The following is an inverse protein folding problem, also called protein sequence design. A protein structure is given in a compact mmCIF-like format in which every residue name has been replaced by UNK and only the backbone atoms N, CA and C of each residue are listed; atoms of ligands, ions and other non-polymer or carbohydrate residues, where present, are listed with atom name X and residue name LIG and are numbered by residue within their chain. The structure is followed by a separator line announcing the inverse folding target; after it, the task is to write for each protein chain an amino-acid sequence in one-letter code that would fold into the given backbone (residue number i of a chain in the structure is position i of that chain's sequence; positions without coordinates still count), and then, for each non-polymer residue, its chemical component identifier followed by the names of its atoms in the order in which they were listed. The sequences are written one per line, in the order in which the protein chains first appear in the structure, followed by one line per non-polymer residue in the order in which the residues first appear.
data_IF_536462646875
#
_entry.id   IF_536462646875
#
_cell.length_a   1.000
_cell.length_b   1.000
_cell.length_c   1.000
_cell.angle_alpha   90.00
_cell.angle_beta   90.00
_cell.angle_gamma   90.00
#
_symmetry.space_group_name_H-M   'P 1'
#
loop_
_entity.id
_entity.type
_entity.pdbx_description
1 polymer ?
#
# COMPACT_ATOMS: atom_id res chain seq x y z
N UNK A 1 9.19 15.73 16.13
CA UNK A 1 9.37 14.28 14.83
C UNK A 1 7.97 13.33 15.13
N UNK A 2 7.47 13.05 15.65
CA UNK A 2 5.87 12.65 15.91
C UNK A 2 4.89 13.08 14.83
N UNK A 3 4.63 14.50 14.78
CA UNK A 3 3.95 15.46 13.93
C UNK A 3 4.32 15.06 12.27
N UNK A 4 5.55 14.76 11.96
CA UNK A 4 5.82 14.44 10.80
C UNK A 4 5.77 13.06 10.36
N UNK A 5 5.84 12.13 11.38
CA UNK A 5 5.47 10.39 10.87
C UNK A 5 4.33 10.33 10.82
N UNK A 6 3.11 11.11 11.67
CA UNK A 6 1.68 11.20 11.47
C UNK A 6 1.21 11.64 10.09
N UNK A 7 1.75 12.65 9.67
CA UNK A 7 1.47 13.78 8.73
C UNK A 7 1.75 12.69 7.10
N UNK A 8 3.06 12.18 7.73
CA UNK A 8 3.81 11.54 6.51
C UNK A 8 2.86 10.18 6.59
N UNK A 9 2.30 9.70 7.27
CA UNK A 9 1.39 8.50 7.05
C UNK A 9 0.37 8.46 6.14
N UNK A 10 -0.32 9.85 7.07
CA UNK A 10 -1.67 10.13 6.80
C UNK A 10 -1.61 10.68 4.93
N UNK A 11 -0.69 11.31 4.20
CA UNK A 11 -0.13 11.35 3.04
C UNK A 11 -0.13 10.15 2.12
N UNK A 12 0.41 9.37 2.92
CA UNK A 12 0.74 8.32 1.96
C UNK A 12 -0.30 6.91 2.27
N UNK A 13 -1.13 6.94 3.30
CA UNK A 13 -2.12 6.17 3.32
C UNK A 13 -3.22 6.83 2.43
N UNK A 14 -3.44 7.92 2.28
CA UNK A 14 -4.57 8.72 1.60
C UNK A 14 -3.94 8.54 0.01
N UNK A 15 -2.88 8.36 -0.40
CA UNK A 15 -2.38 8.32 -1.57
C UNK A 15 -2.71 6.89 -2.35
N UNK A 16 -2.46 6.07 -0.91
CA UNK A 16 -2.48 4.48 -0.99
C UNK A 16 -3.44 3.86 -1.81
N UNK A 17 -4.81 4.78 -0.88
CA UNK A 17 -6.47 4.33 -0.82
C UNK A 17 -6.70 4.49 -1.72
N UNK A 18 -6.24 6.12 -2.50
CA UNK A 18 -6.94 6.50 -3.81
C UNK A 18 -6.62 5.51 -4.95
N UNK A 19 -4.99 5.67 -5.32
CA UNK A 19 -4.61 5.22 -6.26
C UNK A 19 -4.75 3.46 -6.76
N UNK A 20 -4.92 3.10 -5.39
CA UNK A 20 -5.09 1.67 -5.39
C UNK A 20 -6.72 1.27 -6.22
N UNK A 21 -7.96 1.44 -5.35
CA UNK A 21 -8.61 1.90 -5.64
C UNK A 21 -9.40 2.25 -6.82
N UNK A 22 -8.84 3.17 -7.46
CA UNK A 22 -8.84 3.72 -8.42
C UNK A 22 -8.06 2.91 -9.62
N UNK A 23 -7.34 2.24 -9.69
CA UNK A 23 -6.78 1.27 -10.70
C UNK A 23 -7.74 0.15 -10.76
N UNK A 24 -8.20 -0.42 -9.58
CA UNK A 24 -8.28 -1.57 -9.32
C UNK A 24 -9.79 -1.23 -10.23
N UNK A 25 -10.66 -0.31 -9.69
CA UNK A 25 -11.89 0.40 -10.44
C UNK A 25 -11.84 0.49 -12.06
N UNK A 26 -10.61 0.91 -12.58
CA UNK A 26 -9.96 0.77 -13.90
C UNK A 26 -10.32 -0.38 -14.43
N UNK A 27 -9.45 -1.67 -14.27
CA UNK A 27 -9.18 -2.15 -14.56
C UNK A 27 -10.32 -3.78 -13.83
N UNK A 28 -10.93 -3.24 -12.98
CA UNK A 28 -12.58 -3.87 -13.57
C UNK A 28 -13.56 -3.52 -14.48
N UNK A 29 -13.63 -2.45 -14.72
CA UNK A 29 -14.40 -1.71 -15.41
C UNK A 29 -14.36 -2.08 -16.74
N UNK A 30 -12.99 -2.21 -16.91
CA UNK A 30 -12.73 -2.51 -18.54
C UNK A 30 -12.74 -4.26 -18.70
N UNK A 31 -12.47 -5.39 -17.57
CA UNK A 31 -12.91 -6.29 -17.60
C UNK A 31 -14.36 -6.33 -18.04
N UNK A 32 -15.44 -6.13 -16.81
CA UNK A 32 -16.62 -5.71 -16.78
C UNK A 32 -17.16 -5.64 -18.22
N UNK A 33 -16.89 -4.50 -18.70
CA UNK A 33 -17.13 -4.02 -20.34
C UNK A 33 -16.62 -4.75 -21.82
N UNK A 34 -15.58 -5.57 -21.39
CA UNK A 34 -14.98 -6.70 -22.38
C UNK A 34 -16.20 -7.80 -22.52
N UNK A 35 -16.37 -8.54 -20.92
CA UNK A 35 -17.07 -9.60 -20.88
C UNK A 35 -18.52 -9.05 -21.26
N UNK A 36 -19.14 -7.72 -21.36
CA UNK A 36 -20.34 -7.26 -21.99
C UNK A 36 -20.67 -7.41 -23.14
N UNK A 37 -19.47 -6.88 -24.00
CA UNK A 37 -19.54 -6.93 -25.33
C UNK A 37 -19.34 -8.27 -26.27
N UNK A 38 -18.25 -8.94 -25.39
CA UNK A 38 -17.86 -10.22 -25.66
C UNK A 38 -19.53 -11.12 -25.60
N UNK A 39 -20.55 -10.58 -25.19
CA UNK A 39 -21.78 -11.98 -24.69
C UNK A 39 -22.74 -10.84 -25.63
N UNK A 40 -21.91 -9.96 -27.02
CA UNK A 40 -23.50 -9.37 -27.63
C UNK A 40 -23.57 -7.81 -27.67
N UNK A 41 -23.62 -7.46 -26.35
CA UNK A 41 -24.11 -6.15 -26.34
C UNK A 41 -25.48 -6.19 -26.13
N UNK A 42 -26.37 -6.86 -25.02
CA UNK A 42 -27.77 -7.04 -24.83
C UNK A 42 -28.25 -5.77 -24.25
N UNK A 43 -29.05 -5.62 -24.58
CA UNK A 43 -29.80 -4.64 -24.25
C UNK A 43 -30.13 -4.39 -22.57
N UNK A 44 -29.73 -2.95 -22.30
CA UNK A 44 -29.86 -3.03 -20.22
C UNK A 44 -30.54 -2.73 -19.32
N UNK A 45 -31.53 -4.13 -19.28
CA UNK A 45 -32.33 -4.55 -18.28
C UNK A 45 -31.61 -4.41 -16.81
N UNK A 46 -32.60 -4.55 -16.11
CA UNK A 46 -32.20 -4.37 -14.43
C UNK A 46 -31.30 -5.87 -13.96
N UNK A 47 -31.74 -6.99 -14.94
CA UNK A 47 -31.18 -8.11 -14.40
C UNK A 47 -29.74 -8.34 -15.01
N UNK A 48 -29.47 -7.50 -16.69
CA UNK A 48 -28.27 -7.30 -17.04
C UNK A 48 -27.23 -6.40 -16.22
N UNK A 49 -28.05 -5.33 -15.52
CA UNK A 49 -26.87 -4.59 -14.88
C UNK A 49 -26.67 -5.41 -13.40
N UNK A 50 -27.52 -5.74 -12.42
CA UNK A 50 -26.91 -6.86 -11.46
C UNK A 50 -25.58 -7.64 -11.82
N UNK A 51 -26.33 -8.52 -12.83
CA UNK A 51 -25.58 -9.57 -13.53
C UNK A 51 -23.66 -8.43 -13.43
N UNK A 52 -23.93 -7.51 -14.49
CA UNK A 52 -22.56 -6.83 -14.62
C UNK A 52 -22.18 -6.26 -13.33
N UNK A 53 -22.90 -5.89 -12.12
CA UNK A 53 -22.28 -5.46 -10.93
C UNK A 53 -21.42 -6.51 -10.30
N UNK A 54 -22.37 -7.67 -10.11
CA UNK A 54 -21.69 -9.04 -9.68
C UNK A 54 -20.50 -9.30 -10.22
N UNK A 55 -20.17 -9.17 -11.67
CA UNK A 55 -18.95 -9.02 -12.09
C UNK A 55 -17.76 -8.49 -11.94
N UNK A 56 -18.69 -7.23 -12.12
CA UNK A 56 -17.29 -5.54 -11.68
C UNK A 56 -17.09 -6.22 -9.98
N UNK A 57 -18.07 -6.50 -9.25
CA UNK A 57 -17.69 -6.96 -7.77
C UNK A 57 -16.28 -7.48 -7.80
N UNK A 58 -16.60 -8.69 -8.36
CA UNK A 58 -15.50 -10.19 -8.08
C UNK A 58 -14.02 -9.40 -8.80
N UNK A 59 -14.04 -8.97 -10.03
CA UNK A 59 -13.10 -8.47 -10.54
C UNK A 59 -12.57 -7.61 -9.70
N UNK A 60 -13.31 -6.82 -9.21
CA UNK A 60 -12.53 -5.64 -7.87
C UNK A 60 -11.70 -6.00 -6.90
N UNK A 61 -12.06 -7.03 -6.22
CA UNK A 61 -11.78 -7.40 -5.48
C UNK A 61 -10.36 -8.39 -5.65
N UNK A 62 -10.29 -8.87 -6.59
CA UNK A 62 -8.78 -9.34 -7.57
C UNK A 62 -8.41 -8.54 -7.75
N UNK A 63 -8.63 -7.55 -8.09
CA UNK A 63 -7.46 -6.16 -9.01
C UNK A 63 -7.10 -5.34 -7.80
N UNK A 64 -7.66 -5.29 -6.73
CA UNK A 64 -7.55 -4.64 -5.64
C UNK A 64 -6.50 -4.82 -5.48
N UNK A 65 -6.27 -5.94 -5.14
CA UNK A 65 -5.10 -6.94 -4.14
C UNK A 65 -3.80 -6.92 -5.40
N UNK A 66 -3.73 -6.65 -6.43
CA UNK A 66 -2.96 -6.66 -7.36
C UNK A 66 -2.32 -5.16 -7.57
N UNK A 67 -3.57 -3.91 -7.69
CA UNK A 67 -3.09 -3.00 -7.80
C UNK A 67 -2.84 -1.97 -6.39
N UNK A 68 -3.15 -2.78 -5.08
CA UNK A 68 -2.36 -2.69 -3.81
C UNK A 68 -0.76 -2.87 -3.59
N UNK A 69 -0.66 -3.86 -4.54
CA UNK A 69 0.85 -4.46 -4.72
C UNK A 69 1.80 -3.05 -4.92
N UNK A 70 1.41 -2.93 -6.64
CA UNK A 70 1.58 -1.89 -7.20
C UNK A 70 1.51 -0.22 -6.82
N UNK A 71 0.66 -0.06 -6.22
CA UNK A 71 0.76 1.46 -5.58
C UNK A 71 1.67 1.03 -4.11
N UNK A 72 2.26 0.23 -3.96
CA UNK A 72 2.62 0.61 -2.28
C UNK A 72 4.14 0.64 -2.93
N UNK A 73 4.79 0.29 -4.17
CA UNK A 73 6.04 0.47 -4.96
C UNK A 73 5.98 1.85 -5.42
N UNK A 74 4.76 2.39 -6.11
CA UNK A 74 4.77 3.63 -6.57
C UNK A 74 5.03 4.53 -5.74
N UNK A 75 3.98 4.81 -4.43
CA UNK A 75 3.77 5.80 -3.40
C UNK A 75 4.91 6.40 -2.65
N UNK A 76 6.03 5.13 -2.92
CA UNK A 76 7.90 5.67 -2.44
C UNK A 76 8.19 6.73 -2.89
N UNK A 77 7.55 7.27 -4.34
CA UNK A 77 8.89 8.38 -4.85
C UNK A 77 8.16 9.52 -4.68
N UNK A 78 6.69 9.90 -4.37
CA UNK A 78 6.25 11.82 -3.79
C UNK A 78 6.63 11.24 -1.95
N UNK A 79 7.16 10.18 -1.40
CA UNK A 79 7.05 10.52 -0.12
C UNK A 79 9.02 11.03 0.11
N UNK A 80 9.60 10.40 -0.94
CA UNK A 80 11.06 11.39 -0.63
C UNK A 80 10.84 12.44 -1.34
N UNK A 81 10.38 12.90 -2.23
CA UNK A 81 10.73 14.38 -3.32
C UNK A 81 9.83 15.21 -3.04
N UNK A 82 8.97 14.76 -1.32
CA UNK A 82 7.97 15.79 -0.82
C UNK A 82 8.73 16.15 0.49
N UNK A 83 8.18 17.82 0.36
CA UNK A 83 8.86 18.59 1.97
C UNK A 83 7.18 18.30 2.99
N UNK A 84 7.08 17.40 3.63
CA UNK A 84 5.82 17.13 4.71
C UNK A 84 6.12 17.92 6.22
N UNK A 85 5.73 19.08 6.38
CA UNK A 85 5.60 20.22 7.88
C UNK A 85 7.18 20.19 7.69
N UNK A 86 7.75 20.92 6.99
CA UNK A 86 9.74 21.15 7.26
C UNK A 86 10.83 19.83 6.93
N UNK A 87 10.25 19.13 6.87
CA UNK A 87 10.75 18.08 6.76
C UNK A 87 10.84 17.05 5.44
N UNK A 88 12.03 16.18 5.12
CA UNK A 88 12.27 15.29 4.16
C UNK A 88 12.39 14.39 4.47
N UNK A 89 12.15 12.93 4.11
CA UNK A 89 13.09 12.02 3.49
C UNK A 89 14.44 11.92 2.72
N UNK A 90 15.35 12.31 2.80
CA UNK A 90 16.71 12.06 1.73
C UNK A 90 17.25 10.63 1.65
N UNK A 91 17.61 10.82 0.81
CA UNK A 91 18.33 9.13 0.00
C UNK A 91 19.89 9.78 -0.40
N UNK A 92 20.38 8.81 1.12
CA UNK A 92 22.49 9.20 0.75
C UNK A 92 22.44 8.09 -0.05
N UNK A 93 23.50 8.57 -1.13
CA UNK A 93 24.61 7.79 -2.25
C UNK A 93 25.61 7.22 -1.43
N UNK A 94 26.32 6.11 -1.73
CA UNK A 94 27.31 5.35 -1.20
C UNK A 94 28.17 6.39 -1.27
N UNK A 95 29.47 6.71 -0.74
CA UNK A 95 30.29 7.45 -0.61
C UNK A 95 31.39 7.30 -1.64
N UNK A 96 31.26 8.01 -2.51
CA UNK A 96 32.42 8.37 -4.11
C UNK A 96 33.37 9.40 -2.93
N UNK A 97 34.47 8.83 -2.45
CA UNK A 97 35.60 10.24 -1.96
C UNK A 97 35.29 10.17 -0.68
N UNK A 98 34.56 9.83 0.45
CA UNK A 98 34.62 10.22 1.92
C UNK A 98 33.34 11.15 2.26
N UNK A 99 33.19 11.80 1.26
CA UNK A 99 31.44 12.18 1.40
C UNK A 99 29.74 11.83 0.83
N UNK A 100 29.58 11.67 1.64
CA UNK A 100 28.03 11.38 1.13
C UNK A 100 26.69 12.32 0.36
N UNK A 101 26.73 11.71 -1.05
CA UNK A 101 26.22 12.90 -1.57
C UNK A 101 24.86 12.42 -1.40
N UNK A 102 23.89 13.59 -1.48
CA UNK A 102 22.09 13.78 -1.33
C UNK A 102 22.40 13.72 -2.51
N UNK A 103 21.31 12.83 -2.95
CA UNK A 103 20.30 12.62 -4.31
C UNK A 103 18.98 13.76 -4.06
N UNK A 104 19.27 14.30 -4.87
CA UNK A 104 18.63 16.06 -4.95
C UNK A 104 17.06 15.86 -5.43
N UNK A 105 16.73 14.94 -6.54
CA UNK A 105 15.31 14.12 -7.12
C UNK A 105 15.86 12.85 -7.17
N UNK A 106 14.96 12.21 -6.61
CA UNK A 106 14.91 10.27 -6.30
C UNK A 106 13.87 9.75 -7.67
N UNK A 107 15.15 8.85 -8.16
CA UNK A 107 14.02 7.95 -9.57
C UNK A 107 13.71 7.10 -8.97
N UNK A 108 12.68 6.33 -9.41
CA UNK A 108 12.29 4.77 -9.14
C UNK A 108 13.44 3.74 -9.24
N UNK A 109 14.95 4.18 -9.88
CA UNK A 109 15.91 2.64 -9.91
C UNK A 109 16.76 3.12 -8.70
N UNK A 110 16.82 4.43 -8.24
CA UNK A 110 17.35 4.38 -6.61
C UNK A 110 16.77 3.78 -5.39
N UNK A 111 15.22 3.84 -5.86
CA UNK A 111 14.43 3.46 -4.19
C UNK A 111 14.12 1.91 -4.48
N UNK A 112 14.59 0.76 -5.68
CA UNK A 112 14.72 -0.22 -5.45
C UNK A 112 15.14 -1.09 -4.52
N UNK A 113 15.83 -0.80 -3.95
CA UNK A 113 16.56 -1.47 -2.67
C UNK A 113 16.07 -0.96 -1.72
N UNK A 114 15.60 0.69 -1.11
CA UNK A 114 15.02 0.92 -0.25
C UNK A 114 13.72 0.09 -0.08
N UNK A 115 13.02 0.19 -1.29
CA UNK A 115 11.76 -0.58 -1.39
C UNK A 115 11.71 -1.77 -0.82
N UNK A 116 12.55 -2.62 -1.39
CA UNK A 116 12.71 -4.14 -1.17
C UNK A 116 12.64 -4.33 0.77
N UNK A 117 13.53 -3.27 1.34
CA UNK A 117 13.97 -3.82 2.54
C UNK A 117 12.83 -3.11 3.46
N UNK A 118 11.66 -1.97 3.21
CA UNK A 118 11.10 -1.48 3.39
C UNK A 118 9.62 -2.61 3.17
N UNK A 119 9.15 -3.05 2.21
CA UNK A 119 8.03 -4.14 1.95
C UNK A 119 8.71 -5.22 2.82
N UNK A 120 9.46 -6.05 2.35
CA UNK A 120 10.00 -6.99 3.82
C UNK A 120 9.64 -7.08 5.12
N UNK A 121 10.20 -5.64 5.46
CA UNK A 121 9.69 -4.83 6.77
C UNK A 121 7.79 -5.11 6.85
N UNK A 122 7.14 -4.53 6.01
CA UNK A 122 5.74 -4.45 6.33
C UNK A 122 5.31 -5.75 6.22
N UNK A 123 6.12 -6.53 5.59
CA UNK A 123 5.50 -8.13 5.49
C UNK A 123 5.35 -8.30 6.91
N UNK A 124 6.90 -8.39 7.49
CA UNK A 124 7.17 -9.18 9.01
C UNK A 124 6.28 -8.32 9.87
N UNK A 125 5.60 -7.12 10.08
CA UNK A 125 4.94 -6.24 10.73
C UNK A 125 3.27 -6.49 10.42
N UNK A 126 2.92 -6.81 9.41
CA UNK A 126 1.80 -7.63 9.07
C UNK A 126 1.33 -8.89 9.35
N UNK A 127 2.22 -10.17 9.29
CA UNK A 127 2.99 -11.09 10.11
C UNK A 127 2.81 -10.82 11.26
N UNK A 128 2.83 -10.36 12.15
CA UNK A 128 3.52 -10.07 13.74
C UNK A 128 1.82 -9.66 14.03
N UNK A 129 1.09 -8.93 13.12
CA UNK A 129 -0.39 -8.57 13.59
C UNK A 129 -1.36 -9.70 13.37
N UNK A 130 -1.20 -10.43 12.35
CA UNK A 130 -1.60 -11.83 12.07
C UNK A 130 -1.43 -12.73 13.77
N UNK A 131 -0.23 -12.98 13.74
CA UNK A 131 -0.11 -14.03 14.99
C UNK A 131 -0.85 -12.91 16.45
N UNK A 132 -0.88 -12.03 16.49
CA UNK A 132 -1.47 -10.99 17.47
C UNK A 132 -3.01 -11.23 17.45
N UNK A 133 -3.48 -11.46 16.33
CA UNK A 133 -4.98 -11.36 15.72
C UNK A 133 -5.38 -12.96 16.33
N UNK A 134 -4.75 -13.99 15.86
CA UNK A 134 -5.10 -15.64 15.99
C UNK A 134 -4.68 -15.50 17.53
N UNK A 135 -3.94 -15.18 18.25
CA UNK A 135 -3.95 -15.15 19.73
C UNK A 135 -4.73 -14.26 20.43
N UNK A 136 -5.18 -13.50 19.97
CA UNK A 136 -6.58 -12.90 21.02
C UNK A 136 -8.34 -13.56 20.24
N UNK A 137 -8.12 -14.15 19.19
CA UNK A 137 -9.09 -14.31 18.80
C UNK A 137 -9.23 -16.26 19.11
N UNK A 138 -8.56 -16.94 19.89
CA UNK A 138 -8.08 -18.14 20.40
C UNK A 138 -8.71 -17.69 21.82
N UNK A 139 -8.31 -16.31 22.66
CA UNK A 139 -8.22 -16.24 24.16
C UNK A 139 -10.08 -15.67 23.96
N UNK A 140 -10.84 -15.23 23.44
CA UNK A 140 -11.96 -14.10 23.36
C UNK A 140 -12.96 -14.60 22.59
N UNK A 141 -12.84 -16.00 21.66
CA UNK A 141 -14.27 -16.05 21.04
C UNK A 141 -14.01 -17.48 20.94
N UNK A 142 -14.94 -18.30 21.21
CA UNK A 142 -15.33 -19.36 21.70
C UNK A 142 -16.26 -20.10 20.85
N UNK A 143 -16.13 -20.16 19.68
CA UNK A 143 -16.93 -20.87 17.80
C UNK A 143 -17.19 -20.46 16.96
N UNK A 144 -15.77 -19.33 16.53
CA UNK A 144 -16.53 -18.91 15.49
C UNK A 144 -14.47 -19.60 14.67
N UNK A 145 -14.26 -19.91 13.79
CA UNK A 145 -13.31 -20.56 12.95
C UNK A 145 -12.04 -19.59 13.20
N UNK A 146 -10.93 -20.01 13.17
CA UNK A 146 -9.80 -19.44 13.60
C UNK A 146 -9.46 -18.26 12.24
N UNK A 147 -10.03 -18.42 11.24
CA UNK A 147 -9.92 -17.12 10.15
C UNK A 147 -11.00 -16.65 9.37
N UNK A 148 -12.12 -16.59 9.79
CA UNK A 148 -13.37 -15.75 9.51
C UNK A 148 -12.80 -14.49 9.30
N UNK A 149 -12.23 -13.71 10.31
CA UNK A 149 -11.73 -12.55 9.88
C UNK A 149 -10.82 -12.01 9.01
N UNK A 150 -10.41 -13.14 8.39
CA UNK A 150 -9.07 -13.07 7.22
C UNK A 150 -9.69 -12.61 6.23
N UNK A 151 -9.79 -11.64 5.58
CA UNK A 151 -10.52 -11.07 4.26
C UNK A 151 -9.13 -9.84 3.73
N UNK A 152 -9.52 -9.33 2.69
CA UNK A 152 -8.39 -8.42 1.89
C UNK A 152 -8.67 -6.93 2.45
N UNK A 153 -10.04 -6.69 3.11
CA UNK A 153 -9.85 -5.64 3.98
C UNK A 153 -9.53 -5.12 5.21
N UNK A 154 -9.47 -6.73 6.31
CA UNK A 154 -8.27 -6.78 7.42
C UNK A 154 -6.80 -6.90 6.92
N UNK A 155 -6.89 -7.64 5.76
CA UNK A 155 -5.09 -7.40 5.42
C UNK A 155 -4.77 -5.86 4.96
N UNK A 156 -5.75 -4.94 4.50
CA UNK A 156 -5.39 -3.85 4.03
C UNK A 156 -5.16 -2.62 5.50
N UNK A 157 -6.32 -3.27 6.08
CA UNK A 157 -5.90 -2.52 7.50
C UNK A 157 -4.45 -2.84 8.11
N UNK A 158 -4.32 -4.01 8.27
CA UNK A 158 -2.77 -4.19 8.67
C UNK A 158 -1.84 -3.93 8.15
N UNK A 159 -1.99 -3.33 6.82
CA UNK A 159 -0.89 -2.79 6.17
C UNK A 159 -1.08 -1.32 6.58
N UNK A 160 -2.10 -0.93 6.38
CA UNK A 160 -2.03 0.82 7.26
C UNK A 160 -1.31 0.85 8.12
N UNK A 161 -1.75 0.08 9.45
CA UNK A 161 -0.92 -0.11 10.73
C UNK A 161 0.50 -0.52 10.58
N UNK A 162 0.85 -1.42 10.07
CA UNK A 162 2.39 -1.69 9.59
C UNK A 162 2.89 -0.50 9.19
N UNK A 163 2.28 0.47 7.88
CA UNK A 163 2.84 1.13 7.35
C UNK A 163 3.41 2.32 8.17
N UNK A 164 2.35 2.69 9.21
CA UNK A 164 2.95 3.73 10.22
C UNK A 164 3.88 3.27 10.71
N UNK A 165 4.14 2.07 11.43
CA UNK A 165 5.74 1.55 12.18
C UNK A 165 6.89 1.62 11.75
N UNK A 166 6.70 0.94 9.70
CA UNK A 166 7.32 0.68 8.84
C UNK A 166 7.96 2.21 8.79
N UNK A 167 7.50 3.17 8.36
CA UNK A 167 8.54 4.15 8.29
C UNK A 167 9.25 4.74 9.22
N UNK A 168 8.83 4.49 10.88
CA UNK A 168 9.43 5.10 12.03
C UNK A 168 10.99 4.29 12.04
N UNK A 169 10.50 2.73 11.83
CA UNK A 169 11.68 1.81 11.62
C UNK A 169 12.73 2.30 10.30
N UNK A 170 11.90 2.30 9.37
CA UNK A 170 12.74 2.71 8.29
C UNK A 170 14.22 4.22 8.64
N UNK A 171 13.38 4.90 9.28
CA UNK A 171 14.30 6.65 9.23
C UNK A 171 15.28 6.30 10.61
N UNK A 172 14.91 5.36 11.51
CA UNK A 172 15.78 5.22 12.78
C UNK A 172 16.95 3.59 12.37
N UNK A 173 16.38 2.79 11.50
CA UNK A 173 17.38 1.58 11.05
C UNK A 173 18.40 2.02 9.93
N UNK A 174 17.54 2.73 8.93
CA UNK A 174 18.36 2.48 7.87
C UNK A 174 19.11 3.86 7.29
N UNK A 175 20.53 3.48 7.40
CA UNK A 175 21.43 4.43 7.36
C UNK A 175 21.63 4.99 6.37
N UNK A 176 20.76 4.79 5.06
CA UNK A 176 20.54 5.49 4.04
C UNK A 176 19.41 6.61 3.73
N UNK A 177 18.62 6.32 4.49
CA UNK A 177 17.27 7.37 4.75
C UNK A 177 17.48 8.02 5.91
N UNK A 178 17.93 9.70 5.50
CA UNK A 178 17.99 10.72 6.91
C UNK A 178 16.54 11.23 6.44
N UNK A 179 16.41 12.19 7.86
CA UNK A 179 15.34 13.36 8.09
C UNK A 179 16.22 14.59 7.83
N UNK A 180 15.75 15.59 6.86
CA UNK A 180 16.60 16.71 6.61
C UNK A 180 15.45 17.41 6.93
N UNK A 181 15.74 18.74 7.26
CA UNK A 181 14.93 19.86 7.27
C UNK A 181 14.52 20.39 5.76
N UNK A 182 13.48 20.92 5.05
CA UNK A 182 13.05 21.67 4.01
C UNK A 182 12.65 23.49 4.59
#
# INVERSE_FOLDING_TARGET
MSRFYILLWLFWSLRLTLNSILMACLISAFITLGIYVNQGSLELNQSVYEALFLVFKFWFVLSWSLTLLLSLFRELKPIFNRCINGYRLTLLSCPSEGKQEKIKEIGYGDLVKVWRKWFMLIIWLVGAQMILVVAFTKLFTSGSAIFDWFNIYTLYGFVLVGGYFSFMILSMRCKKVKIERC
#
